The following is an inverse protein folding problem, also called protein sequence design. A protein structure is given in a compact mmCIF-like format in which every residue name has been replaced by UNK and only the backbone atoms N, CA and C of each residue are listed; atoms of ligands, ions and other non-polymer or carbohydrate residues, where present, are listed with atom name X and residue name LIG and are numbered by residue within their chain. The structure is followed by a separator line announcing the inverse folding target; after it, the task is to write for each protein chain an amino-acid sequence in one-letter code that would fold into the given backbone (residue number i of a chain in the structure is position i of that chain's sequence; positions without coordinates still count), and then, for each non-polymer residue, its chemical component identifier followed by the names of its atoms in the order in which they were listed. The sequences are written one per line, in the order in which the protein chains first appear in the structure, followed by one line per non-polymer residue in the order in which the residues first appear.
data_IF_010452806730
#
_entry.id   IF_010452806730
#
_cell.length_a   1.000
_cell.length_b   1.000
_cell.length_c   1.000
_cell.angle_alpha   90.00
_cell.angle_beta   90.00
_cell.angle_gamma   90.00
#
_symmetry.space_group_name_H-M   'P 1'
#
loop_
_entity.id
_entity.type
_entity.pdbx_description
1 polymer ?
#
# COMPACT_ATOMS: atom_id res chain seq x y z
N UNK A 1 60.31 3.18 -16.89
CA UNK A 1 58.85 2.19 -17.26
C UNK A 1 58.49 2.17 -15.72
N UNK A 2 57.52 3.27 -15.33
CA UNK A 2 56.73 3.57 -14.15
C UNK A 2 55.56 2.35 -14.30
N UNK A 3 55.48 1.32 -13.92
CA UNK A 3 54.22 0.40 -13.74
C UNK A 3 53.05 1.12 -13.16
N UNK A 4 51.43 1.54 -13.71
CA UNK A 4 50.81 2.40 -13.46
C UNK A 4 50.36 1.05 -12.88
N UNK A 5 50.20 1.82 -10.88
CA UNK A 5 49.22 0.88 -10.18
C UNK A 5 47.79 1.03 -10.47
N UNK A 6 47.85 0.15 -10.45
CA UNK A 6 45.46 0.21 -10.53
C UNK A 6 45.12 -0.21 -9.86
N UNK A 7 44.51 0.87 -9.06
CA UNK A 7 43.81 0.90 -8.16
C UNK A 7 42.52 -0.40 -8.23
N UNK A 8 43.21 -1.32 -7.75
CA UNK A 8 41.51 -1.78 -7.60
C UNK A 8 40.84 -1.50 -7.22
N UNK A 9 39.11 -1.81 -7.73
CA UNK A 9 37.96 -0.85 -7.43
C UNK A 9 37.62 -1.96 -6.29
N UNK A 10 37.21 -1.21 -5.29
CA UNK A 10 35.88 -2.11 -3.67
C UNK A 10 34.78 -2.73 -5.01
N UNK A 11 34.00 -3.85 -3.67
CA UNK A 11 33.40 -4.40 -4.11
C UNK A 11 31.97 -3.70 -4.48
N UNK A 12 31.77 -2.67 -4.04
CA UNK A 12 30.49 -1.36 -4.03
C UNK A 12 30.70 -1.23 -5.68
N UNK A 13 31.91 -0.39 -5.66
CA UNK A 13 32.24 -0.01 -7.12
C UNK A 13 31.88 -1.08 -8.34
N UNK A 14 32.32 -2.50 -8.45
CA UNK A 14 32.79 -3.06 -8.90
C UNK A 14 31.00 -3.45 -9.27
N UNK A 15 30.10 -3.34 -8.33
CA UNK A 15 28.63 -4.22 -8.43
C UNK A 15 28.03 -2.82 -9.36
N UNK A 16 28.66 -1.57 -8.90
CA UNK A 16 27.63 -0.42 -9.90
C UNK A 16 28.45 -0.72 -11.30
N UNK A 17 29.27 -0.79 -11.24
CA UNK A 17 29.84 -0.95 -12.77
C UNK A 17 29.40 -1.60 -13.51
N UNK A 18 28.94 -3.17 -12.98
CA UNK A 18 28.50 -4.20 -13.53
C UNK A 18 26.81 -4.29 -13.94
N UNK A 19 26.31 -3.22 -12.68
CA UNK A 19 24.42 -2.60 -13.06
C UNK A 19 24.56 -1.61 -14.18
N UNK A 20 25.72 -0.84 -14.51
CA UNK A 20 25.93 0.41 -14.89
C UNK A 20 25.86 -0.06 -16.54
N UNK A 21 26.86 -1.09 -17.02
CA UNK A 21 27.04 -2.13 -17.98
C UNK A 21 26.03 -2.68 -18.98
N UNK A 22 25.12 -3.01 -17.45
CA UNK A 22 23.53 -4.03 -17.69
C UNK A 22 22.98 -3.02 -18.54
N UNK A 23 22.77 -2.28 -17.49
CA UNK A 23 21.55 -1.19 -18.28
C UNK A 23 21.66 -0.49 -19.49
N UNK A 24 23.16 0.09 -19.72
CA UNK A 24 23.39 0.47 -20.47
C UNK A 24 23.39 -0.44 -22.22
N UNK A 25 23.37 -1.75 -21.97
CA UNK A 25 23.34 -2.58 -23.46
C UNK A 25 21.61 -2.95 -23.34
N UNK A 26 21.43 -2.84 -22.28
CA UNK A 26 19.70 -2.99 -22.26
C UNK A 26 18.68 -2.50 -23.06
N UNK A 27 18.04 -3.19 -23.71
CA UNK A 27 16.66 -2.69 -24.83
C UNK A 27 15.71 -2.77 -24.23
N UNK A 28 14.66 -1.24 -24.43
CA UNK A 28 13.39 -1.14 -23.81
C UNK A 28 12.23 -2.35 -24.29
N UNK A 29 11.51 -3.01 -23.75
CA UNK A 29 10.46 -4.11 -23.98
C UNK A 29 9.38 -3.58 -24.16
N UNK A 30 9.24 -3.25 -23.02
CA UNK A 30 7.46 -3.10 -22.46
C UNK A 30 7.41 -1.93 -21.42
N UNK A 31 6.88 -0.98 -21.68
CA UNK A 31 5.76 -0.36 -20.15
C UNK A 31 5.32 -1.25 -18.90
N UNK A 32 5.46 -1.98 -18.11
CA UNK A 32 5.11 -2.60 -17.62
C UNK A 32 3.26 -1.79 -16.72
N UNK A 33 4.08 -0.75 -16.38
CA UNK A 33 3.26 0.36 -15.26
C UNK A 33 4.00 2.25 -15.43
N UNK A 34 2.64 2.57 -15.11
CA UNK A 34 3.34 3.87 -14.67
C UNK A 34 2.09 4.57 -13.71
N UNK A 35 2.53 5.26 -12.55
CA UNK A 35 2.05 5.77 -11.63
C UNK A 35 2.01 7.47 -11.60
N UNK A 36 0.95 8.17 -12.36
CA UNK A 36 1.18 9.65 -12.41
C UNK A 36 0.82 10.18 -11.27
N UNK A 37 0.29 9.60 -9.90
CA UNK A 37 0.04 10.47 -9.01
C UNK A 37 2.03 10.24 -7.94
N UNK A 38 2.31 9.51 -8.27
CA UNK A 38 3.78 9.36 -7.97
C UNK A 38 4.39 9.47 -8.82
N UNK A 39 4.19 9.48 -10.32
CA UNK A 39 5.26 9.94 -10.88
C UNK A 39 6.15 8.93 -11.38
N UNK A 40 6.07 7.91 -11.60
CA UNK A 40 6.88 6.69 -11.21
C UNK A 40 6.46 5.48 -12.56
N UNK A 41 7.91 5.67 -13.20
CA UNK A 41 7.68 4.43 -14.68
C UNK A 41 8.28 3.19 -14.14
N UNK A 42 7.48 2.08 -14.60
CA UNK A 42 7.89 0.93 -14.19
C UNK A 42 8.09 0.35 -16.30
N UNK A 43 9.61 -0.44 -16.13
CA UNK A 43 9.73 -0.62 -17.89
C UNK A 43 10.48 -2.20 -17.35
N UNK A 44 10.03 -2.83 -18.55
CA UNK A 44 10.42 -4.23 -19.00
C UNK A 44 11.93 -4.13 -19.68
N UNK A 45 13.06 -4.77 -19.32
CA UNK A 45 13.94 -4.54 -20.42
C UNK A 45 14.90 -5.57 -20.63
N UNK A 46 15.41 -5.53 -22.32
CA UNK A 46 15.86 -7.04 -22.20
C UNK A 46 17.20 -6.84 -22.73
N UNK A 47 18.34 -7.81 -22.90
CA UNK A 47 19.65 -7.84 -23.07
C UNK A 47 19.51 -9.01 -24.53
N UNK A 48 21.14 -8.54 -24.97
CA UNK A 48 21.06 -9.45 -25.94
C UNK A 48 20.93 -11.26 -26.15
N UNK A 49 21.59 -11.30 -24.62
CA UNK A 49 21.78 -12.91 -24.25
C UNK A 49 20.55 -13.33 -23.83
N UNK A 50 19.05 -12.86 -24.42
CA UNK A 50 18.02 -13.05 -23.47
C UNK A 50 17.79 -13.08 -22.34
N UNK A 51 18.26 -12.10 -21.03
CA UNK A 51 18.13 -12.09 -19.65
C UNK A 51 17.43 -10.83 -19.57
N UNK A 52 16.74 -10.45 -18.33
CA UNK A 52 15.57 -9.67 -18.84
C UNK A 52 16.15 -8.97 -17.43
N UNK A 53 15.63 -7.66 -17.41
CA UNK A 53 15.42 -6.71 -16.36
C UNK A 53 14.11 -5.98 -15.71
N UNK A 54 14.28 -5.38 -14.56
CA UNK A 54 13.32 -4.26 -14.58
C UNK A 54 13.75 -2.71 -13.88
N UNK A 55 12.85 -1.90 -14.79
CA UNK A 55 13.88 -0.07 -13.95
C UNK A 55 12.41 0.42 -13.93
N UNK A 56 12.68 0.40 -12.52
CA UNK A 56 11.34 1.43 -11.58
C UNK A 56 12.35 2.83 -11.66
N UNK A 57 11.65 3.99 -12.44
CA UNK A 57 11.87 5.05 -12.20
C UNK A 57 11.10 6.37 -11.85
N UNK A 58 11.53 6.85 -10.80
CA UNK A 58 10.65 8.20 -9.93
C UNK A 58 11.51 9.04 -9.92
N UNK A 59 10.31 10.06 -10.15
CA UNK A 59 10.97 11.39 -10.33
C UNK A 59 11.51 11.51 -8.68
N UNK A 60 12.62 11.72 -8.11
CA UNK A 60 12.61 12.63 -6.92
C UNK A 60 11.78 13.87 -5.66
N UNK A 61 11.34 13.40 -5.04
CA UNK A 61 11.12 14.63 -3.89
C UNK A 61 11.75 16.16 -4.31
N UNK A 62 11.37 17.31 -4.18
CA UNK A 62 12.14 18.44 -4.14
C UNK A 62 12.95 18.62 -3.10
N UNK A 63 14.29 18.99 -3.33
CA UNK A 63 15.04 19.04 -1.97
C UNK A 63 14.75 20.20 -0.87
N UNK A 64 14.36 20.56 -0.04
CA UNK A 64 14.12 21.32 1.24
C UNK A 64 15.53 22.27 1.32
N UNK A 65 16.31 21.86 1.25
CA UNK A 65 17.54 22.59 1.36
C UNK A 65 18.05 23.75 0.38
N UNK A 66 18.43 24.98 1.28
CA UNK A 66 17.81 26.29 0.51
C UNK A 66 18.80 26.53 -0.56
N UNK A 67 19.88 26.02 -0.83
CA UNK A 67 20.83 26.05 -1.75
C UNK A 67 20.56 25.18 -3.09
N UNK A 68 19.91 24.47 -2.93
CA UNK A 68 18.90 23.68 -4.47
C UNK A 68 17.76 24.51 -4.47
N UNK A 69 17.27 25.06 -3.65
CA UNK A 69 15.93 26.19 -3.91
C UNK A 69 16.24 27.38 -4.40
N UNK A 70 17.55 27.93 -3.75
CA UNK A 70 17.81 29.18 -4.43
C UNK A 70 18.26 28.90 -5.86
N UNK A 71 19.39 27.88 -6.09
CA UNK A 71 19.56 27.38 -7.57
C UNK A 71 18.73 27.00 -8.60
N UNK A 72 17.68 26.81 -7.73
CA UNK A 72 16.20 26.60 -8.96
C UNK A 72 15.53 27.28 -9.62
N UNK A 73 15.16 28.12 -8.44
CA UNK A 73 14.72 29.82 -8.71
C UNK A 73 16.12 30.77 -10.12
N UNK A 74 16.95 30.39 -9.49
CA UNK A 74 18.16 31.33 -10.44
C UNK A 74 18.35 30.49 -12.01
N UNK A 75 17.95 29.51 -11.90
CA UNK A 75 18.59 28.43 -13.29
C UNK A 75 16.67 28.06 -13.90
N UNK A 76 15.89 28.12 -13.24
CA UNK A 76 14.61 27.57 -14.15
C UNK A 76 14.10 28.54 -14.87
N UNK A 77 13.95 27.20 -16.28
CA UNK A 77 13.52 28.55 -17.72
C UNK A 77 11.60 28.08 -17.26
N UNK A 78 10.85 28.91 -17.64
CA UNK A 78 9.64 28.99 -17.16
C UNK A 78 9.40 29.40 -18.92
N UNK A 79 8.25 28.24 -18.92
CA UNK A 79 7.57 28.25 -20.28
C UNK A 79 6.15 28.51 -19.84
N UNK A 80 5.03 29.49 -20.11
CA UNK A 80 3.94 29.37 -19.16
C UNK A 80 2.90 28.70 -20.44
N UNK A 81 2.23 28.16 -19.79
CA UNK A 81 0.99 27.28 -20.47
C UNK A 81 -0.52 27.90 -20.75
N UNK A 82 -0.45 28.64 -19.31
CA UNK A 82 -1.51 29.18 -19.27
C UNK A 82 -2.00 30.30 -17.97
N UNK A 83 -2.24 31.16 -18.31
CA UNK A 83 -2.83 32.14 -16.86
C UNK A 83 -4.34 32.65 -16.92
N UNK A 84 -4.35 32.98 -15.50
CA UNK A 84 -5.67 33.63 -14.92
C UNK A 84 -5.54 34.17 -14.28
N UNK A 85 -5.82 35.98 -14.28
CA UNK A 85 -5.46 36.37 -13.45
C UNK A 85 -4.06 36.56 -13.01
N UNK A 86 -4.17 36.15 -11.92
CA UNK A 86 -3.02 36.20 -10.83
C UNK A 86 -2.33 34.39 -10.69
N UNK A 87 -2.92 33.66 -11.58
CA UNK A 87 -2.90 32.28 -11.39
C UNK A 87 -2.49 31.84 -12.86
N UNK A 88 -0.81 31.68 -13.22
CA UNK A 88 -0.12 30.85 -14.57
C UNK A 88 0.20 29.71 -13.92
N UNK A 89 0.30 28.83 -15.12
CA UNK A 89 0.41 27.73 -15.19
C UNK A 89 1.56 27.56 -15.94
N UNK A 90 2.65 26.94 -15.83
CA UNK A 90 3.93 27.22 -16.19
C UNK A 90 4.60 25.26 -16.28
N UNK A 91 5.40 24.67 -17.45
CA UNK A 91 6.40 24.37 -17.48
C UNK A 91 7.83 24.70 -17.12
N UNK A 92 8.43 23.98 -16.24
CA UNK A 92 10.04 24.76 -15.80
C UNK A 92 10.75 23.63 -16.32
N UNK A 93 11.78 24.04 -16.90
CA UNK A 93 13.11 23.31 -17.60
C UNK A 93 14.33 23.77 -15.73
N UNK A 94 14.55 22.36 -15.53
CA UNK A 94 15.86 22.92 -14.51
C UNK A 94 16.95 22.25 -14.82
N UNK A 95 17.54 22.39 -14.01
CA UNK A 95 19.30 21.91 -13.77
C UNK A 95 19.23 20.32 -13.84
N UNK A 96 19.98 19.57 -14.09
CA UNK A 96 19.42 18.33 -14.27
C UNK A 96 20.33 17.56 -13.05
N UNK A 97 21.23 18.34 -12.34
CA UNK A 97 21.60 18.15 -11.00
C UNK A 97 20.45 18.11 -10.09
N UNK A 98 19.92 18.85 -10.06
CA UNK A 98 18.61 19.11 -9.51
C UNK A 98 16.84 18.38 -9.60
N UNK A 99 17.57 17.32 -11.27
CA UNK A 99 16.36 16.30 -11.45
C UNK A 99 16.72 15.31 -11.72
N UNK A 100 17.03 14.87 -10.58
CA UNK A 100 17.60 13.20 -10.33
C UNK A 100 16.24 12.26 -10.01
N UNK A 101 16.42 10.74 -10.70
CA UNK A 101 15.61 10.30 -10.76
C UNK A 101 15.82 9.22 -9.53
N UNK A 102 15.04 8.98 -8.51
CA UNK A 102 15.30 7.38 -8.17
C UNK A 102 14.95 6.74 -8.70
N UNK A 103 15.82 5.46 -8.90
CA UNK A 103 15.60 4.42 -9.87
C UNK A 103 16.24 3.49 -9.01
N UNK A 104 15.39 1.83 -9.29
CA UNK A 104 16.04 0.56 -8.88
C UNK A 104 15.86 0.19 -10.02
N UNK A 105 17.20 -0.82 -10.46
CA UNK A 105 17.24 -1.57 -11.47
C UNK A 105 17.04 -3.32 -10.81
N UNK A 106 16.22 -4.28 -11.12
CA UNK A 106 16.24 -5.35 -11.02
C UNK A 106 16.57 -6.55 -12.00
N UNK A 107 17.89 -7.23 -11.91
CA UNK A 107 17.69 -8.16 -12.66
C UNK A 107 18.73 -9.11 -12.31
N UNK A 108 19.02 -10.02 -12.95
CA UNK A 108 17.83 -10.89 -13.80
C UNK A 108 16.66 -10.54 -13.09
N UNK A 109 15.45 -11.04 -14.00
CA UNK A 109 14.09 -11.38 -13.64
C UNK A 109 13.73 -12.49 -13.94
N UNK A 110 12.25 -12.95 -13.68
CA UNK A 110 11.76 -13.97 -14.32
C UNK A 110 10.36 -13.91 -14.21
N UNK A 111 9.16 -13.77 -15.33
CA UNK A 111 8.09 -14.29 -15.71
C UNK A 111 7.05 -14.21 -14.12
N UNK A 112 7.53 -14.14 -13.12
CA UNK A 112 6.98 -14.25 -11.62
C UNK A 112 6.90 -12.81 -11.20
N UNK A 113 8.33 -12.39 -11.41
CA UNK A 113 8.52 -10.69 -10.79
C UNK A 113 8.26 -10.07 -11.65
N UNK A 114 8.39 -10.11 -13.38
CA UNK A 114 7.65 -9.27 -14.49
C UNK A 114 5.85 -9.00 -13.75
N UNK A 115 5.03 -10.49 -13.92
CA UNK A 115 3.42 -10.22 -13.39
C UNK A 115 3.43 -9.08 -12.12
N UNK A 116 4.34 -9.35 -11.08
CA UNK A 116 4.17 -8.13 -9.74
C UNK A 116 4.38 -6.91 -10.08
N UNK A 117 5.25 -6.27 -11.39
CA UNK A 117 5.22 -5.18 -11.30
C UNK A 117 4.67 -4.68 -12.46
N UNK A 118 3.98 -5.51 -13.50
CA UNK A 118 2.67 -5.03 -14.51
C UNK A 118 1.54 -4.44 -13.93
N UNK A 119 1.24 -3.28 -14.37
CA UNK A 119 -0.05 -3.06 -13.91
C UNK A 119 -1.14 -3.56 -14.50
N UNK A 120 -2.27 -3.67 -13.90
CA UNK A 120 -3.32 -4.48 -14.44
C UNK A 120 -4.74 -3.47 -14.84
N UNK A 121 -5.24 -3.25 -15.32
CA UNK A 121 -7.03 -2.84 -15.00
C UNK A 121 -7.38 -2.84 -13.67
N UNK A 122 -8.00 -1.99 -12.87
CA UNK A 122 -9.13 -2.41 -11.96
C UNK A 122 -10.54 -2.58 -12.26
N UNK A 123 -10.80 -3.11 -12.25
CA UNK A 123 -12.67 -3.18 -11.99
C UNK A 123 -13.43 -2.74 -10.70
N UNK A 124 -14.36 -2.83 -11.01
CA UNK A 124 -15.28 -1.75 -9.47
C UNK A 124 -15.94 -2.83 -9.71
N UNK A 125 -16.27 -3.53 -8.76
CA UNK A 125 -17.66 -4.36 -7.79
C UNK A 125 -18.30 -4.17 -6.96
N UNK A 126 -19.56 -4.58 -7.37
CA UNK A 126 -20.73 -3.96 -6.48
C UNK A 126 -21.58 -4.79 -6.09
N UNK A 127 -21.21 -5.42 -4.81
CA UNK A 127 -21.59 -6.76 -3.99
C UNK A 127 -22.98 -6.61 -3.32
N UNK A 128 -23.48 -7.27 -4.10
CA UNK A 128 -25.05 -7.24 -3.39
C UNK A 128 -24.98 -8.04 -1.94
N UNK A 129 -25.97 -8.48 -0.58
CA UNK A 129 -25.96 -9.86 -0.08
C UNK A 129 -26.15 -11.29 -0.98
N UNK A 130 -26.65 -11.17 -1.73
CA UNK A 130 -26.84 -12.59 -2.61
C UNK A 130 -25.29 -12.73 -3.67
N UNK A 131 -24.96 -11.87 -3.94
CA UNK A 131 -23.57 -12.08 -4.74
C UNK A 131 -22.60 -12.59 -3.66
N UNK A 132 -22.50 -12.21 -2.34
CA UNK A 132 -21.10 -12.39 -0.93
C UNK A 132 -21.69 -13.82 -0.88
N UNK A 133 -22.96 -14.20 -0.70
CA UNK A 133 -23.61 -15.21 -0.02
C UNK A 133 -23.21 -16.67 -1.27
N UNK A 134 -23.23 -16.10 -2.95
CA UNK A 134 -23.32 -16.89 -4.38
C UNK A 134 -21.48 -16.82 -4.83
N UNK A 135 -20.77 -16.10 -4.16
CA UNK A 135 -19.30 -15.85 -5.26
C UNK A 135 -18.75 -15.67 -4.00
N UNK A 136 -18.43 -14.48 -3.18
CA UNK A 136 -17.62 -14.01 -2.67
C UNK A 136 -17.04 -15.14 -1.35
N UNK A 137 -18.33 -15.28 -0.48
CA UNK A 137 -18.13 -16.45 0.52
C UNK A 137 -17.76 -17.72 -0.10
N UNK A 138 -18.09 -18.54 -1.13
CA UNK A 138 -17.26 -19.96 -1.91
C UNK A 138 -15.90 -19.36 -2.04
N UNK A 139 -15.49 -18.21 -2.45
CA UNK A 139 -14.43 -17.42 -2.66
C UNK A 139 -13.42 -17.61 -1.56
N UNK A 140 -13.65 -16.88 -0.60
CA UNK A 140 -12.78 -16.83 0.89
C UNK A 140 -13.11 -18.42 1.58
N UNK A 141 -13.95 -19.42 1.73
CA UNK A 141 -13.48 -20.85 1.72
C UNK A 141 -12.48 -21.49 0.97
N UNK A 142 -12.54 -21.09 -0.13
CA UNK A 142 -11.62 -22.11 -1.03
C UNK A 142 -10.16 -21.56 -1.26
N UNK A 143 -10.26 -20.19 -1.14
CA UNK A 143 -8.99 -19.56 -1.59
C UNK A 143 -8.52 -18.57 -0.58
N UNK A 144 -9.10 -18.43 0.49
CA UNK A 144 -8.25 -17.59 1.63
C UNK A 144 -7.24 -18.19 1.77
N UNK A 145 -6.30 -17.32 2.42
CA UNK A 145 -4.86 -17.04 2.96
C UNK A 145 -4.71 -18.37 4.33
N UNK A 146 -3.92 -18.79 4.36
CA UNK A 146 -3.39 -19.25 6.36
C UNK A 146 -3.29 -18.68 6.97
N UNK A 147 -3.96 -18.23 8.41
CA UNK A 147 -4.29 -17.17 9.07
C UNK A 147 -3.04 -17.64 10.20
N UNK A 148 -2.16 -18.33 9.82
CA UNK A 148 -1.19 -19.12 11.09
C UNK A 148 -0.55 -18.15 11.40
N UNK A 149 0.12 -16.78 10.81
CA UNK A 149 1.18 -15.73 11.11
C UNK A 149 -0.35 -15.10 12.52
N UNK A 150 -1.20 -14.75 11.96
CA UNK A 150 -1.91 -14.16 12.83
C UNK A 150 -2.44 -15.08 14.10
N UNK A 151 -2.64 -16.23 14.04
CA UNK A 151 -2.32 -16.66 15.31
C UNK A 151 -1.47 -16.57 16.47
N UNK A 152 -0.07 -17.25 15.44
CA UNK A 152 1.38 -16.86 16.01
C UNK A 152 1.54 -15.32 16.75
N UNK A 153 0.72 -14.28 16.26
CA UNK A 153 0.75 -12.85 16.59
C UNK A 153 -0.24 -12.77 17.93
N UNK A 154 -1.60 -13.21 17.70
CA UNK A 154 -2.36 -13.57 18.94
C UNK A 154 -1.82 -14.03 20.26
N UNK A 155 -1.22 -15.19 20.03
CA UNK A 155 -0.81 -16.14 20.65
C UNK A 155 1.04 -16.08 21.64
N UNK A 156 0.90 -14.87 20.76
CA UNK A 156 2.32 -14.25 21.58
C UNK A 156 4.11 -15.13 21.14
N UNK A 157 3.35 -15.92 20.09
CA UNK A 157 4.80 -16.46 19.64
C UNK A 157 5.61 -16.02 18.26
N UNK A 158 5.72 -14.68 17.94
CA UNK A 158 5.97 -13.72 16.91
C UNK A 158 5.56 -12.45 17.18
N UNK A 159 6.46 -11.67 16.64
CA UNK A 159 6.13 -10.41 16.57
C UNK A 159 5.84 -9.48 18.24
N UNK A 160 6.47 -9.78 18.79
CA UNK A 160 5.95 -9.22 20.27
C UNK A 160 6.62 -7.88 20.75
N UNK A 161 8.29 -7.97 20.11
CA UNK A 161 8.71 -6.43 20.23
C UNK A 161 7.65 -5.33 19.59
N UNK A 162 6.72 -5.81 18.84
CA UNK A 162 6.06 -4.66 17.91
C UNK A 162 4.77 -4.41 18.60
N UNK A 163 4.59 -5.11 19.39
CA UNK A 163 3.46 -5.17 20.28
C UNK A 163 3.30 -3.77 20.71
N UNK A 164 2.04 -2.62 20.49
CA UNK A 164 1.67 -1.24 21.02
C UNK A 164 0.97 -1.41 21.92
N UNK A 165 -0.20 -1.98 22.10
CA UNK A 165 -1.00 -2.60 22.94
C UNK A 165 -2.03 -3.86 22.69
N UNK A 166 -2.59 -4.37 23.94
CA UNK A 166 -3.20 -5.29 24.08
C UNK A 166 -4.50 -4.96 25.01
N UNK A 167 -5.64 -5.30 24.38
CA UNK A 167 -6.90 -5.63 25.90
C UNK A 167 -7.21 -7.40 25.35
N UNK A 168 -6.57 -7.53 26.30
CA UNK A 168 -6.76 -9.35 26.52
C UNK A 168 -8.49 -9.75 26.43
N UNK A 169 -9.32 -9.47 26.86
CA UNK A 169 -10.44 -9.72 26.32
C UNK A 169 -10.90 -10.93 25.57
N UNK A 170 -11.37 -12.12 25.27
CA UNK A 170 -11.51 -12.99 24.55
C UNK A 170 -12.29 -12.45 23.35
N UNK A 171 -13.89 -11.71 23.59
CA UNK A 171 -14.52 -11.31 22.41
C UNK A 171 -14.37 -10.33 22.35
N UNK A 172 -14.15 -8.83 23.18
CA UNK A 172 -14.23 -7.55 22.66
C UNK A 172 -12.68 -7.24 22.49
N UNK A 173 -11.76 -7.91 23.19
CA UNK A 173 -10.59 -7.35 23.11
C UNK A 173 -9.46 -7.78 22.08
N UNK A 174 -8.52 -7.23 21.80
CA UNK A 174 -7.62 -7.24 20.43
C UNK A 174 -6.40 -6.74 20.81
N UNK A 175 -5.33 -7.00 19.49
CA UNK A 175 -3.61 -6.87 19.78
C UNK A 175 -4.02 -5.85 18.97
N UNK A 176 -2.91 -4.63 19.11
CA UNK A 176 -2.55 -3.60 18.44
C UNK A 176 -0.99 -3.59 17.96
N UNK A 177 -0.53 -3.68 16.69
CA UNK A 177 0.94 -4.05 16.19
C UNK A 177 1.53 -3.27 15.32
N UNK A 178 2.75 -2.79 15.66
CA UNK A 178 3.08 -2.42 14.12
C UNK A 178 2.92 -3.03 13.06
N UNK A 179 2.69 -2.60 11.81
CA UNK A 179 2.65 -2.79 10.24
C UNK A 179 3.89 -3.52 9.70
N UNK A 180 3.69 -4.48 9.13
CA UNK A 180 5.40 -4.69 8.73
C UNK A 180 5.77 -3.72 7.48
N UNK A 181 4.48 -2.84 6.52
CA UNK A 181 5.00 -1.53 6.22
C UNK A 181 5.45 -0.57 6.69
N UNK A 182 5.95 -0.61 8.10
CA UNK A 182 6.31 0.65 8.71
C UNK A 182 7.08 0.21 9.21
N UNK A 183 8.25 1.35 9.03
CA UNK A 183 10.14 0.85 9.87
C UNK A 183 10.11 1.33 11.19
N UNK A 184 8.94 1.60 11.87
CA UNK A 184 9.10 1.95 13.70
C UNK A 184 9.30 3.26 13.82
N UNK A 185 9.95 4.30 12.79
CA UNK A 185 10.92 5.24 13.03
C UNK A 185 9.87 6.86 12.54
N UNK A 186 9.58 6.59 11.30
CA UNK A 186 9.26 7.80 10.30
C UNK A 186 7.62 7.58 10.84
N UNK A 187 7.47 8.93 11.68
CA UNK A 187 6.02 9.09 12.53
C UNK A 187 5.12 9.50 11.06
N UNK A 188 5.16 9.82 10.53
CA UNK A 188 4.88 10.62 9.19
C UNK A 188 4.20 9.01 8.04
N UNK A 189 4.97 8.20 8.36
CA UNK A 189 4.58 7.01 7.64
C UNK A 189 4.15 5.76 8.61
N UNK A 190 3.78 6.24 9.98
CA UNK A 190 2.84 5.41 10.86
C UNK A 190 2.08 4.48 10.62
N UNK A 191 2.16 3.45 10.68
CA UNK A 191 0.94 2.34 10.43
C UNK A 191 0.60 0.91 11.28
N UNK A 192 -0.57 1.21 11.97
CA UNK A 192 -0.76 -0.24 13.03
C UNK A 192 -2.12 -1.07 12.91
N UNK A 193 -1.95 -1.68 13.31
CA UNK A 193 -2.45 -2.85 12.60
C UNK A 193 -3.77 -3.34 14.02
N UNK A 194 -4.29 -3.25 14.31
CA UNK A 194 -5.63 -3.70 15.45
C UNK A 194 -6.22 -5.20 14.74
N UNK A 195 -5.98 -6.13 15.66
CA UNK A 195 -6.29 -7.52 15.08
C UNK A 195 -6.96 -8.17 16.17
N UNK A 196 -8.04 -8.27 16.13
CA UNK A 196 -9.53 -8.80 17.44
C UNK A 196 -8.68 -10.12 18.06
N UNK A 197 -9.05 -10.51 19.29
CA UNK A 197 -8.54 -11.96 19.64
C UNK A 197 -9.88 -12.85 19.44
N UNK A 198 -11.30 -12.49 19.24
CA UNK A 198 -12.29 -13.51 18.47
C UNK A 198 -11.93 -13.76 17.59
N UNK A 199 -11.94 -15.16 17.38
CA UNK A 199 -12.38 -15.67 15.91
C UNK A 199 -13.87 -15.97 15.38
N UNK A 200 -13.44 -15.67 13.94
CA UNK A 200 -14.70 -16.03 13.62
C UNK A 200 -15.28 -14.83 12.19
N UNK A 201 -15.22 -13.99 12.95
CA UNK A 201 -14.82 -13.12 12.14
C UNK A 201 -14.33 -12.57 10.71
N UNK A 202 -14.82 -12.44 9.61
CA UNK A 202 -13.48 -12.55 8.34
C UNK A 202 -13.71 -10.93 7.88
N UNK A 203 -14.91 -10.46 7.75
CA UNK A 203 -14.41 -9.41 7.55
C UNK A 203 -15.62 -8.54 7.81
N UNK A 204 -15.87 -6.99 7.75
CA UNK A 204 -16.97 -6.39 7.93
C UNK A 204 -18.44 -6.76 7.17
N UNK A 205 -18.32 -8.00 6.70
CA UNK A 205 -19.77 -8.37 6.44
C UNK A 205 -20.01 -9.41 7.52
N UNK A 206 -19.60 -9.96 8.67
CA UNK A 206 -20.17 -10.44 9.55
C UNK A 206 -20.40 -9.60 10.82
N UNK A 207 -19.53 -8.34 11.17
CA UNK A 207 -20.32 -7.54 11.70
C UNK A 207 -21.55 -7.18 12.37
N UNK A 208 -22.25 -7.33 13.30
CA UNK A 208 -23.39 -6.94 13.85
C UNK A 208 -23.62 -6.12 14.87
N UNK A 209 -24.45 -5.56 15.45
CA UNK A 209 -24.89 -4.54 16.44
C UNK A 209 -24.28 -4.97 17.80
N UNK A 210 -24.12 -6.63 17.93
CA UNK A 210 -23.87 -6.98 19.23
C UNK A 210 -22.05 -6.60 18.89
N UNK A 211 -21.19 -6.09 17.97
CA UNK A 211 -19.99 -6.28 18.06
C UNK A 211 -19.33 -4.88 18.60
N UNK A 212 -20.34 -3.49 18.89
CA UNK A 212 -20.21 -2.62 18.85
C UNK A 212 -19.45 -2.12 19.88
N UNK A 213 -19.38 -2.85 21.09
CA UNK A 213 -17.98 -3.02 22.21
C UNK A 213 -16.97 -3.21 21.38
N UNK A 214 -16.63 -3.96 21.05
CA UNK A 214 -15.16 -4.54 20.17
C UNK A 214 -14.98 -3.64 19.70
N UNK A 215 -15.74 -3.01 18.76
CA UNK A 215 -14.97 -2.00 17.87
C UNK A 215 -15.44 -0.49 18.55
N UNK A 216 -15.83 0.18 19.65
CA UNK A 216 -15.59 1.14 20.58
C UNK A 216 -14.19 0.95 21.32
N UNK A 217 -14.05 -0.44 21.76
CA UNK A 217 -12.54 -0.75 22.47
C UNK A 217 -11.49 -0.39 21.43
N UNK A 218 -11.57 -0.83 20.08
CA UNK A 218 -10.75 -0.83 18.90
C UNK A 218 -10.27 0.41 18.86
N UNK A 219 -11.51 1.49 18.53
CA UNK A 219 -10.82 2.54 18.54
C UNK A 219 -10.20 3.69 19.74
N UNK A 220 -10.86 3.62 20.95
CA UNK A 220 -11.05 4.45 21.61
C UNK A 220 -9.87 4.18 21.93
N UNK A 221 -9.33 2.60 22.79
CA UNK A 221 -8.07 2.42 23.12
C UNK A 221 -6.78 2.07 22.05
N UNK A 222 -7.22 2.20 21.47
CA UNK A 222 -6.21 2.06 20.13
C UNK A 222 -5.26 3.77 19.99
N UNK A 223 -6.48 4.59 19.48
CA UNK A 223 -6.49 6.32 19.32
C UNK A 223 -5.67 6.55 20.67
N UNK A 224 -5.88 5.97 21.90
CA UNK A 224 -5.42 6.19 23.09
C UNK A 224 -3.99 5.75 23.29
N UNK A 225 -3.78 4.55 23.08
CA UNK A 225 -1.98 3.84 22.78
C UNK A 225 -1.13 4.22 21.84
N UNK A 226 -1.69 4.52 20.66
CA UNK A 226 -0.85 5.83 19.53
C UNK A 226 -0.70 7.19 20.48
N UNK A 227 -1.34 7.90 21.38
CA UNK A 227 -1.12 8.46 21.37
C UNK A 227 -0.21 8.62 22.37
N UNK A 228 -0.33 7.63 23.72
CA UNK A 228 0.54 7.25 24.66
C UNK A 228 2.54 7.18 24.06
N UNK A 229 2.04 6.20 23.09
CA UNK A 229 3.18 5.69 22.73
C UNK A 229 4.21 6.91 21.86
N UNK A 230 3.39 7.35 20.62
CA UNK A 230 3.78 8.25 19.47
C UNK A 230 3.75 9.82 19.69
N UNK A 231 2.89 9.99 20.55
CA UNK A 231 2.85 11.66 20.68
C UNK A 231 1.60 12.22 19.45
N UNK A 232 0.88 11.29 18.45
CA UNK A 232 -0.18 11.44 17.49
C UNK A 232 -1.34 11.93 18.05
N UNK A 233 -1.90 12.89 17.87
CA UNK A 233 -3.19 13.49 18.23
C UNK A 233 -4.31 12.15 17.45
N UNK A 234 -5.58 12.17 18.06
CA UNK A 234 -6.42 11.22 17.91
C UNK A 234 -7.06 11.92 16.29
N UNK A 235 -7.04 12.96 16.11
CA UNK A 235 -7.92 13.32 14.92
C UNK A 235 -6.80 13.43 13.92
N UNK A 236 -5.33 13.21 13.92
CA UNK A 236 -4.14 12.74 13.06
C UNK A 236 -4.14 11.63 12.78
N UNK A 237 -5.01 10.93 13.39
CA UNK A 237 -4.71 8.93 12.51
C UNK A 237 -6.29 8.43 12.09
N UNK A 238 -6.31 8.08 10.96
CA UNK A 238 -7.35 7.51 9.85
C UNK A 238 -7.15 5.91 10.42
N UNK A 239 -9.06 5.75 10.60
CA UNK A 239 -9.02 4.52 11.30
C UNK A 239 -10.46 3.98 10.39
N UNK A 240 -9.32 2.70 9.46
CA UNK A 240 -10.46 1.96 8.60
C UNK A 240 -10.10 0.38 8.41
N UNK A 241 -11.04 0.02 8.13
CA UNK A 241 -11.00 -1.73 7.60
C UNK A 241 -10.38 -1.79 5.94
N UNK A 242 -10.15 -2.63 5.39
CA UNK A 242 -9.88 -3.28 4.13
C UNK A 242 -11.65 -3.91 3.89
N UNK A 243 -12.03 -3.55 2.58
CA UNK A 243 -12.67 -4.48 1.95
C UNK A 243 -12.46 -4.16 0.67
N UNK A 244 -12.56 -5.68 0.12
CA UNK A 244 -11.86 -7.01 0.87
C UNK A 244 -10.75 -7.02 1.25
N UNK A 245 -10.46 -7.52 2.56
CA UNK A 245 -9.26 -7.69 3.12
C UNK A 245 -8.23 -8.51 2.59
N UNK A 246 -7.17 -8.02 3.19
CA UNK A 246 -6.01 -9.33 2.39
C UNK A 246 -5.97 -10.77 3.08
N UNK A 247 -6.55 -10.78 4.04
CA UNK A 247 -6.57 -12.08 5.51
C UNK A 247 -7.77 -11.96 5.71
N UNK A 248 -8.44 -13.24 6.38
CA UNK A 248 -10.11 -13.49 6.60
C UNK A 248 -10.01 -13.14 7.77
N UNK A 249 -9.02 -12.25 8.69
CA UNK A 249 -9.95 -12.58 9.99
C UNK A 249 -9.63 -10.50 10.74
N UNK A 250 -10.85 -10.85 11.26
CA UNK A 250 -11.35 -8.85 11.15
C UNK A 250 -10.03 -8.34 11.52
N UNK A 251 -9.86 -7.05 11.26
CA UNK A 251 -8.50 -6.35 11.53
C UNK A 251 -8.78 -4.39 10.96
N UNK A 252 -8.11 -3.64 12.06
CA UNK A 252 -8.68 -2.28 11.81
C UNK A 252 -7.27 -1.92 11.33
N UNK A 253 -7.09 -1.16 10.25
CA UNK A 253 -5.77 0.16 10.21
C UNK A 253 -5.69 1.08 10.81
N UNK A 254 -4.90 1.56 11.59
CA UNK A 254 -4.40 2.98 12.06
C UNK A 254 -3.22 3.60 11.23
N UNK A 255 -3.72 4.87 10.73
CA UNK A 255 -2.36 5.41 10.13
C UNK A 255 -2.27 6.82 10.20
N UNK A 256 -1.22 7.63 10.01
CA UNK A 256 -1.11 8.96 9.99
C UNK A 256 -1.69 9.57 8.93
N UNK A 257 -2.23 10.79 9.11
CA UNK A 257 -3.23 11.06 7.96
C UNK A 257 -2.28 11.96 6.72
N UNK A 258 -0.83 12.06 7.09
CA UNK A 258 0.22 12.19 6.51
C UNK A 258 0.34 11.15 5.31
N UNK A 259 0.35 10.21 6.33
CA UNK A 259 1.12 8.80 5.32
C UNK A 259 -0.16 8.55 4.11
N UNK A 260 0.12 8.67 2.39
CA UNK A 260 -0.46 8.24 1.73
C UNK A 260 -0.59 6.36 1.08
N UNK A 261 -1.09 6.07 2.58
CA UNK A 261 -1.06 4.28 2.80
C UNK A 261 -1.57 3.64 1.12
N UNK A 262 -1.24 2.61 0.75
CA UNK A 262 -1.80 2.03 -0.19
C UNK A 262 -3.28 1.30 0.34
N UNK A 263 -4.11 1.19 -0.08
CA UNK A 263 -5.59 0.84 -0.19
C UNK A 263 -6.25 1.49 0.80
N UNK A 264 -5.43 2.76 1.02
CA UNK A 264 -6.08 3.87 2.46
C UNK A 264 -7.44 4.76 1.38
N UNK A 265 -8.37 4.29 -0.17
CA UNK A 265 -8.68 5.06 -0.67
C UNK A 265 -10.20 4.39 -0.79
N UNK A 266 -11.25 5.19 -0.97
CA UNK A 266 -12.72 5.10 -0.83
C UNK A 266 -13.53 3.58 -2.02
N UNK A 267 -12.72 2.97 -2.55
CA UNK A 267 -13.11 1.79 -3.00
C UNK A 267 -12.45 0.33 -2.55
N UNK A 268 -11.22 0.68 -0.94
CA UNK A 268 -10.83 -0.15 -0.73
C UNK A 268 -10.55 0.11 0.87
N UNK A 269 -11.04 1.02 1.52
CA UNK A 269 -11.01 1.46 2.89
C UNK A 269 -12.22 1.51 3.30
N UNK A 270 -13.25 1.14 4.66
CA UNK A 270 -14.33 1.61 5.27
C UNK A 270 -13.91 1.92 6.45
N UNK A 271 -14.31 3.62 6.37
CA UNK A 271 -14.18 4.33 8.38
C UNK A 271 -14.27 3.31 9.32
N UNK A 272 -13.59 3.09 9.96
CA UNK A 272 -14.18 2.54 11.92
C UNK A 272 -15.66 3.27 12.16
N UNK A 273 -15.74 4.68 12.06
CA UNK A 273 -16.44 5.54 13.04
C UNK A 273 -17.48 5.21 11.44
N UNK A 274 -17.37 4.89 10.38
CA UNK A 274 -18.80 4.93 9.87
C UNK A 274 -19.31 3.40 10.09
N UNK A 275 -18.46 2.54 10.11
CA UNK A 275 -19.06 1.21 10.60
C UNK A 275 -19.99 1.12 11.74
N UNK A 276 -18.87 2.07 12.48
CA UNK A 276 -19.67 2.15 14.03
C UNK A 276 -21.37 2.75 13.75
N UNK A 277 -21.63 4.15 13.20
CA UNK A 277 -22.66 4.71 13.55
C UNK A 277 -23.12 4.11 12.40
N UNK A 278 -23.39 2.95 11.52
CA UNK A 278 -24.26 2.11 10.63
C UNK A 278 -25.07 1.06 11.20
N UNK A 279 -24.06 0.51 12.18
CA UNK A 279 -24.13 -0.68 13.04
C UNK A 279 -25.24 -0.47 14.47
N UNK A 280 -25.01 0.87 14.62
CA UNK A 280 -25.58 1.58 15.73
C UNK A 280 -27.36 2.15 14.66
N UNK A 281 -27.18 2.50 13.90
CA UNK A 281 -28.55 2.45 12.99
C UNK A 281 -29.31 1.52 12.49
N UNK A 282 -28.33 0.29 12.43
CA UNK A 282 -29.14 -1.15 11.76
C UNK A 282 -28.18 -1.83 12.22
N UNK A 283 -28.25 -2.67 13.37
CA UNK A 283 -27.75 -3.82 13.56
C UNK A 283 -27.40 -4.75 12.57
N UNK A 284 -28.14 -5.05 11.84
CA UNK A 284 -27.74 -5.72 10.15
C UNK A 284 -27.35 -5.36 9.25
N UNK A 285 -26.86 -3.70 9.09
CA UNK A 285 -26.22 -3.13 8.25
C UNK A 285 -25.93 -3.66 7.13
N UNK A 286 -24.82 -4.38 7.59
CA UNK A 286 -23.32 -4.54 6.74
C UNK A 286 -23.85 -6.51 5.65
N UNK A 287 -25.10 -7.24 6.32
CA UNK A 287 -25.50 -8.31 6.10
C UNK A 287 -25.95 -7.88 4.42
N UNK A 288 -26.88 -6.54 4.47
CA UNK A 288 -27.94 -6.34 3.82
C UNK A 288 -27.18 -5.48 2.55
N UNK A 289 -26.45 -4.67 3.08
CA UNK A 289 -25.52 -3.28 2.06
C UNK A 289 -24.75 -4.07 0.64
N UNK A 290 -25.28 -3.49 0.08
CA UNK A 290 -24.11 -3.55 -1.39
C UNK A 290 -22.85 -2.98 -0.94
N UNK A 291 -21.92 -3.39 -1.17
CA UNK A 291 -21.02 -3.33 -1.17
C UNK A 291 -19.49 -3.01 -2.17
N UNK A 292 -19.20 -1.53 -2.46
CA UNK A 292 -18.29 -1.56 -3.68
C UNK A 292 -16.81 -1.80 -3.33
N UNK A 293 -15.92 -2.50 -4.01
CA UNK A 293 -14.73 -2.31 -4.01
C UNK A 293 -14.21 -2.85 -5.78
N UNK A 294 -12.82 -2.89 -5.12
CA UNK A 294 -12.25 -3.25 -6.46
C UNK A 294 -11.12 -3.87 -6.67
N UNK A 295 -11.05 -4.91 -7.77
CA UNK A 295 -10.11 -6.07 -8.14
C UNK A 295 -9.38 -6.15 -9.61
N UNK A 296 -8.41 -6.81 -9.37
CA UNK A 296 -7.66 -6.45 -10.88
C UNK A 296 -8.19 -7.22 -11.62
N UNK A 297 -7.90 -7.10 -13.14
CA UNK A 297 -8.67 -8.14 -14.44
C UNK A 297 -7.97 -9.98 -14.22
N UNK A 298 -7.06 -10.17 -13.39
CA UNK A 298 -6.32 -11.45 -13.55
C UNK A 298 -6.39 -11.58 -12.12
N UNK A 299 -7.36 -11.73 -11.06
CA UNK A 299 -7.82 -11.54 -9.49
C UNK A 299 -8.78 -12.56 -9.38
N UNK A 300 -8.58 -13.99 -8.87
CA UNK A 300 -9.44 -14.96 -8.85
C UNK A 300 -10.85 -14.46 -8.56
N UNK A 301 -10.85 -13.56 -7.75
CA UNK A 301 -12.80 -13.19 -7.00
C UNK A 301 -13.00 -12.24 -8.56
N UNK A 302 -12.28 -11.31 -9.20
CA UNK A 302 -13.31 -10.61 -10.24
C UNK A 302 -13.27 -11.63 -11.39
N UNK A 303 -12.52 -12.74 -11.71
CA UNK A 303 -12.89 -14.16 -12.62
C UNK A 303 -14.40 -14.70 -12.07
N UNK A 304 -14.86 -14.96 -10.58
CA UNK A 304 -15.87 -15.66 -10.44
C UNK A 304 -16.86 -14.88 -10.46
N UNK A 305 -17.14 -13.02 -10.37
CA UNK A 305 -17.55 -12.11 -10.36
C UNK A 305 -18.35 -12.55 -12.44
N UNK A 306 -17.40 -12.63 -12.67
CA UNK A 306 -17.58 -12.15 -13.95
C UNK A 306 -18.90 -13.72 -14.55
N UNK A 307 -18.21 -14.68 -13.78
CA UNK A 307 -19.06 -16.05 -14.09
C UNK A 307 -20.22 -16.06 -13.87
N UNK A 308 -20.32 -15.79 -12.62
CA UNK A 308 -21.56 -15.09 -12.25
C UNK A 308 -22.58 -14.06 -12.70
N UNK A 309 -21.77 -12.78 -13.39
CA UNK A 309 -22.77 -12.20 -14.02
C UNK A 309 -23.13 -12.25 -15.69
N UNK A 310 -22.38 -13.03 -15.91
CA UNK A 310 -22.29 -13.85 -17.21
C UNK A 310 -23.34 -14.37 -17.46
N UNK A 311 -23.96 -15.27 -16.13
CA UNK A 311 -24.93 -16.21 -16.60
C UNK A 311 -25.91 -16.23 -16.54
N UNK A 312 -26.27 -14.99 -16.02
CA UNK A 312 -27.48 -13.91 -15.72
C UNK A 312 -28.07 -13.13 -17.55
#
# INVERSE_FOLDING_TARGET
MKRAAGTELSEEERTEQTSQVWLQNAKFQEVLGADSSHKSLFLLLSQPDGSQGILLANKSPFSEDKSDIEKLLETAKLQEISRNDIFGSYNIEVDGKLNLLKSQLIYPVNDRLIAKYRQEEKFVIRETPELYETVTKPYIEKFQLNLNWVYNCLEKRSEVDKIVYEDPDKNNGFLLLQDIKWDGKTIENLYVLAIIHRHGLKSVRDLTGDDLEMLYNIRDKSLTAINEKYGLQKDQIKCYFHYQPSFYHLHVHFINLKYDAPASTTMSAILLDDVINNLELSSDHYKKSTLTFTRKNGDKLMEMFREATASK
#
